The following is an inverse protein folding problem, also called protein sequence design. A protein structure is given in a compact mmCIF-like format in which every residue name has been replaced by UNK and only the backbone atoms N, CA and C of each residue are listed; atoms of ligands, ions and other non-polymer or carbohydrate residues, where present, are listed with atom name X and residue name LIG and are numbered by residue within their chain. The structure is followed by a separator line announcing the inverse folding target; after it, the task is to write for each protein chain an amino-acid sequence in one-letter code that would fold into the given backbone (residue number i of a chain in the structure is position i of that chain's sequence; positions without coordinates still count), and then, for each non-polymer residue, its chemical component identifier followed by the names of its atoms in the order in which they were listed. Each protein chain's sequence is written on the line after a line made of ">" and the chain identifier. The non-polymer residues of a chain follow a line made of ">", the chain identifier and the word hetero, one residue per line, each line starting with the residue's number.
data_IF_966420198713
#
_entry.id   IF_966420198713
#
_cell.length_a   1.000
_cell.length_b   1.000
_cell.length_c   1.000
_cell.angle_alpha   90.00
_cell.angle_beta   90.00
_cell.angle_gamma   90.00
#
_symmetry.space_group_name_H-M   'P 1'
#
loop_
_entity.id
_entity.type
_entity.pdbx_description
1 polymer ?
#
# COMPACT_ATOMS: atom_id res chain seq x y z
N UNK A 1 -3.03 17.64 -1.36
CA UNK A 1 -2.22 18.92 -0.38
C UNK A 1 -0.59 18.48 -0.83
N UNK A 2 -0.05 17.27 -0.56
CA UNK A 2 1.15 16.74 -0.67
C UNK A 2 1.40 16.40 -1.77
N UNK A 3 0.75 16.12 -2.44
CA UNK A 3 0.54 16.02 -4.24
C UNK A 3 1.44 17.45 -4.58
N UNK A 4 0.35 18.46 -4.59
CA UNK A 4 0.32 19.83 -4.72
C UNK A 4 1.97 20.14 -4.63
N UNK A 5 2.41 20.10 -2.79
CA UNK A 5 3.84 20.87 -2.52
C UNK A 5 5.20 20.28 -3.37
N UNK A 6 4.43 18.88 -3.83
CA UNK A 6 5.87 18.54 -4.69
C UNK A 6 5.39 18.18 -5.88
N UNK A 7 4.64 19.09 -6.70
CA UNK A 7 4.88 19.29 -8.19
C UNK A 7 4.23 17.83 -9.07
N UNK A 8 3.68 16.98 -8.13
CA UNK A 8 3.46 15.79 -8.06
C UNK A 8 1.40 15.71 -8.89
N UNK A 9 1.39 14.60 -9.43
CA UNK A 9 0.33 13.74 -9.46
C UNK A 9 -0.13 12.80 -8.12
N UNK A 10 -0.95 13.06 -8.09
CA UNK A 10 -1.99 11.63 -7.08
C UNK A 10 -2.34 11.01 -7.93
N UNK A 11 -2.23 9.74 -8.05
CA UNK A 11 -3.16 8.75 -8.44
C UNK A 11 -3.79 8.18 -7.45
N UNK A 12 -5.06 7.91 -8.21
CA UNK A 12 -5.92 6.79 -6.97
C UNK A 12 -5.81 5.23 -7.30
N UNK A 13 -5.16 4.99 -5.94
CA UNK A 13 -5.06 3.05 -5.86
C UNK A 13 -6.07 2.49 -5.94
N UNK A 14 -7.51 3.04 -6.35
CA UNK A 14 -8.63 2.41 -6.58
C UNK A 14 -9.01 2.85 -7.64
N UNK A 15 -8.57 3.03 -8.83
CA UNK A 15 -9.43 3.48 -9.99
C UNK A 15 -10.61 3.77 -10.21
N UNK A 16 -11.28 4.71 -10.91
CA UNK A 16 -12.67 4.90 -11.32
C UNK A 16 -13.48 3.69 -11.50
N UNK A 17 -13.07 2.82 -12.48
CA UNK A 17 -13.48 1.44 -13.40
C UNK A 17 -13.95 0.22 -11.95
N UNK A 18 -13.06 0.51 -10.85
CA UNK A 18 -13.24 -0.23 -9.95
C UNK A 18 -14.10 0.28 -8.85
N UNK A 19 -14.75 1.37 -9.01
CA UNK A 19 -15.98 1.29 -8.02
C UNK A 19 -16.85 1.10 -7.85
N UNK A 20 -17.94 0.75 -9.23
CA UNK A 20 -18.67 -0.43 -8.81
C UNK A 20 -18.60 -1.80 -8.17
N UNK A 21 -17.34 -2.28 -8.58
CA UNK A 21 -17.11 -3.33 -8.14
C UNK A 21 -16.47 -3.32 -6.41
N UNK A 22 -15.72 -2.21 -6.11
CA UNK A 22 -15.39 -2.44 -4.83
C UNK A 22 -17.27 -2.31 -3.99
N UNK A 23 -18.10 -1.21 -4.50
CA UNK A 23 -19.43 -1.12 -4.02
C UNK A 23 -19.99 -2.72 -3.64
N UNK A 24 -20.01 -3.63 -4.51
CA UNK A 24 -20.96 -4.67 -4.53
C UNK A 24 -20.03 -5.44 -3.42
N UNK A 25 -18.44 -5.43 -3.64
CA UNK A 25 -18.33 -6.35 -2.50
C UNK A 25 -17.71 -5.72 -1.31
N UNK A 26 -18.01 -4.20 -0.97
CA UNK A 26 -17.93 -3.96 0.24
C UNK A 26 -19.29 -4.07 1.26
N UNK A 27 -20.48 -4.79 0.31
CA UNK A 27 -21.45 -5.15 0.68
C UNK A 27 -21.30 -6.81 1.28
N UNK A 28 -20.34 -7.43 1.06
CA UNK A 28 -19.94 -8.82 1.07
C UNK A 28 -19.12 -8.52 2.86
N UNK A 29 -18.83 -9.73 3.18
CA UNK A 29 -17.79 -10.44 4.26
C UNK A 29 -16.72 -10.98 3.79
N UNK A 30 -16.26 -11.50 2.58
CA UNK A 30 -15.28 -12.08 2.57
C UNK A 30 -14.20 -11.01 2.23
N UNK A 31 -13.16 -10.99 3.30
CA UNK A 31 -12.06 -10.78 3.10
C UNK A 31 -11.11 -10.47 2.58
N UNK A 32 -10.87 -12.17 1.82
CA UNK A 32 -10.03 -12.56 0.75
C UNK A 32 -10.29 -11.99 -0.48
N UNK A 33 -11.77 -11.96 -0.65
CA UNK A 33 -12.27 -11.03 -1.57
C UNK A 33 -12.76 -9.67 -2.22
N UNK A 34 -12.71 -8.95 -0.69
CA UNK A 34 -12.27 -7.77 -0.71
C UNK A 34 -10.69 -7.46 -1.26
N UNK A 35 -9.56 -8.54 -0.44
CA UNK A 35 -8.12 -8.33 -0.89
C UNK A 35 -7.73 -8.38 -2.41
N UNK A 36 -8.16 -9.42 -2.99
CA UNK A 36 -8.16 -9.73 -4.71
C UNK A 36 -8.42 -8.65 -5.25
N UNK A 37 -9.52 -7.83 -4.79
CA UNK A 37 -10.39 -6.91 -5.57
C UNK A 37 -9.15 -5.82 -5.51
N UNK A 38 -8.55 -5.22 -4.22
CA UNK A 38 -7.66 -4.07 -4.00
C UNK A 38 -6.62 -4.46 -4.83
N UNK A 39 -5.79 -5.56 -4.70
CA UNK A 39 -4.80 -5.84 -5.17
C UNK A 39 -5.17 -5.86 -6.75
N UNK A 40 -6.32 -6.10 -7.49
CA UNK A 40 -6.44 -6.06 -8.85
C UNK A 40 -6.07 -4.42 -9.04
N UNK A 41 -7.21 -3.73 -8.72
CA UNK A 41 -7.10 -2.37 -8.66
C UNK A 41 -5.40 -2.03 -8.06
N UNK A 42 -4.79 -1.91 -7.42
CA UNK A 42 -3.45 -1.47 -7.36
C UNK A 42 -2.36 -1.77 -8.05
N UNK A 43 -2.82 -3.02 -9.07
CA UNK A 43 -1.71 -3.25 -9.55
C UNK A 43 -2.49 -2.51 -10.81
N UNK A 44 -3.52 -2.57 -11.59
CA UNK A 44 -3.69 -1.25 -12.53
C UNK A 44 -3.00 -0.31 -12.38
N UNK A 45 -3.21 0.48 -11.26
CA UNK A 45 -2.97 1.77 -10.69
C UNK A 45 -1.28 1.65 -10.80
N UNK A 46 -0.74 0.52 -10.35
CA UNK A 46 0.63 0.56 -10.63
C UNK A 46 1.27 0.62 -12.26
N UNK A 47 0.46 0.50 -13.05
CA UNK A 47 0.63 0.83 -14.59
C UNK A 47 0.69 2.35 -14.40
N UNK A 48 -0.19 2.80 -14.72
CA UNK A 48 -0.35 4.08 -14.18
C UNK A 48 0.92 5.52 -13.92
N UNK A 49 1.01 4.55 -12.42
CA UNK A 49 2.23 4.94 -11.63
C UNK A 49 3.45 4.85 -12.34
N UNK A 50 4.00 4.19 -12.97
CA UNK A 50 5.10 4.01 -13.87
C UNK A 50 4.91 4.78 -15.19
N UNK A 51 3.94 4.63 -16.08
CA UNK A 51 3.77 5.95 -16.63
C UNK A 51 3.86 6.96 -16.76
N UNK A 52 3.82 7.58 -15.28
CA UNK A 52 3.70 9.20 -14.81
C UNK A 52 5.43 9.05 -14.56
N UNK A 53 6.14 7.77 -13.87
CA UNK A 53 7.49 8.29 -13.47
C UNK A 53 8.02 8.18 -14.58
N UNK A 54 7.87 7.19 -15.80
CA UNK A 54 8.84 7.00 -17.20
C UNK A 54 8.82 8.83 -17.74
N UNK A 55 7.88 9.08 -17.65
CA UNK A 55 7.36 10.66 -18.03
C UNK A 55 8.25 11.77 -17.70
N UNK A 56 9.00 11.21 -16.00
CA UNK A 56 9.80 12.49 -14.99
C UNK A 56 8.78 12.92 -14.43
N UNK A 57 7.61 12.95 -14.17
CA UNK A 57 6.46 13.36 -13.57
C UNK A 57 6.50 12.44 -12.41
N UNK A 58 6.58 13.00 -10.87
CA UNK A 58 6.99 12.96 -9.81
C UNK A 58 5.03 12.06 -9.20
N UNK A 59 4.97 11.28 -8.49
CA UNK A 59 3.94 10.53 -8.09
C UNK A 59 3.50 10.65 -6.71
N UNK A 60 2.33 11.02 -6.16
CA UNK A 60 1.55 10.90 -4.87
C UNK A 60 0.90 9.94 -4.45
N UNK A 61 0.72 8.89 -3.90
CA UNK A 61 -0.57 7.83 -3.57
C UNK A 61 -0.47 7.97 -2.38
N UNK A 62 -2.09 7.78 -2.04
CA UNK A 62 -3.00 6.74 -0.66
C UNK A 62 -2.94 5.77 -0.91
N UNK A 63 -2.55 4.99 0.66
CA UNK A 63 -3.28 3.57 0.47
C UNK A 63 -2.33 2.65 -0.44
N UNK A 64 -1.00 2.31 -0.68
CA UNK A 64 -0.71 1.50 -1.57
C UNK A 64 -0.58 -0.12 -1.13
N UNK A 65 0.13 -0.75 -1.52
CA UNK A 65 0.49 -2.16 -1.11
C UNK A 65 0.49 -2.30 0.48
N UNK A 66 1.19 -1.46 0.69
CA UNK A 66 1.79 -2.10 2.39
C UNK A 66 0.32 -1.96 3.39
N UNK A 67 -0.38 -0.99 3.06
CA UNK A 67 -1.95 -0.62 3.50
C UNK A 67 -2.78 -1.60 3.49
N UNK A 68 -3.10 -2.12 1.61
CA UNK A 68 -3.52 -3.34 1.32
C UNK A 68 -3.49 -4.08 2.18
N UNK A 69 -1.66 -5.12 2.28
CA UNK A 69 -1.49 -5.74 2.80
C UNK A 69 -1.48 -6.23 4.34
N UNK A 70 -1.52 -5.23 5.16
CA UNK A 70 -1.38 -5.27 6.65
C UNK A 70 -3.19 -5.04 7.16
N UNK A 71 -3.70 -4.17 6.09
CA UNK A 71 -5.10 -4.02 6.54
C UNK A 71 -6.09 -5.44 6.58
N UNK A 72 -5.65 -6.11 5.57
CA UNK A 72 -6.62 -7.46 5.11
C UNK A 72 -5.74 -8.41 5.68
N UNK A 73 -4.58 -8.89 5.80
CA UNK A 73 -3.99 -9.47 7.02
C UNK A 73 -4.74 -9.26 8.37
N UNK A 74 -4.69 -8.16 8.84
CA UNK A 74 -4.97 -7.63 10.11
C UNK A 74 -6.42 -7.87 10.43
N UNK A 75 -7.34 -8.27 9.25
CA UNK A 75 -8.63 -8.66 8.86
C UNK A 75 -8.93 -10.11 9.21
N UNK A 76 -7.72 -11.05 8.97
CA UNK A 76 -7.79 -12.22 8.92
C UNK A 76 -8.10 -12.61 7.29
N UNK A 77 -7.44 -12.01 6.61
CA UNK A 77 -7.06 -12.18 5.20
C UNK A 77 -6.17 -13.95 5.17
N UNK A 78 -6.93 -15.09 3.99
CA UNK A 78 -5.43 -16.30 4.15
C UNK A 78 -4.77 -15.98 2.98
N UNK A 79 -4.94 -15.79 2.02
CA UNK A 79 -4.34 -15.57 1.15
C UNK A 79 -3.16 -14.84 1.25
N UNK A 80 -2.12 -16.21 0.62
CA UNK A 80 -0.83 -15.14 0.99
C UNK A 80 -0.64 -14.93 -0.64
N UNK A 81 0.53 -13.66 -0.37
CA UNK A 81 0.30 -12.69 -2.08
C UNK A 81 2.23 -12.22 -2.09
N UNK A 82 2.72 -12.89 -2.68
CA UNK A 82 4.19 -12.13 -3.47
C UNK A 82 3.95 -11.15 -4.27
N UNK A 83 4.76 -10.28 -4.11
CA UNK A 83 4.47 -8.82 -4.83
C UNK A 83 5.32 -9.35 -6.20
N UNK A 84 5.32 -9.20 -6.91
CA UNK A 84 6.16 -9.21 -8.62
C UNK A 84 7.36 -8.33 -8.20
N UNK A 85 8.22 -8.84 -8.50
CA UNK A 85 9.71 -7.63 -9.17
C UNK A 85 9.67 -6.34 -10.05
N UNK A 86 9.75 -5.59 -9.82
CA UNK A 86 9.79 -4.61 -10.41
C UNK A 86 8.41 -3.33 -10.11
N UNK A 87 8.24 -3.55 -9.51
CA UNK A 87 6.82 -2.60 -8.85
C UNK A 87 7.29 -1.28 -8.64
N UNK A 88 6.43 -0.17 -8.82
CA UNK A 88 7.53 1.36 -8.41
C UNK A 88 7.22 1.47 -6.79
N UNK A 89 8.70 1.52 -6.25
CA UNK A 89 8.76 1.73 -4.55
C UNK A 89 8.80 2.54 -4.13
N UNK A 90 7.98 3.38 -3.79
CA UNK A 90 7.56 4.77 -3.34
C UNK A 90 8.61 4.91 -1.83
N UNK A 91 8.95 6.28 -0.84
CA UNK A 91 9.46 6.42 0.15
C UNK A 91 7.62 6.74 0.90
N UNK A 92 7.57 5.45 1.63
CA UNK A 92 6.05 5.29 2.38
C UNK A 92 6.27 6.03 3.47
N UNK A 93 4.99 6.87 4.01
CA UNK A 93 5.38 7.69 5.13
C UNK A 93 3.69 6.90 6.20
N UNK A 94 4.19 6.72 6.87
CA UNK A 94 3.33 6.40 7.82
C UNK A 94 2.36 7.66 9.00
N UNK A 95 1.63 8.28 8.92
CA UNK A 95 0.82 9.01 9.26
C UNK A 95 -0.15 8.42 10.35
N UNK A 96 0.92 9.41 11.94
CA UNK A 96 0.44 8.23 13.05
C UNK A 96 -0.62 9.29 14.05
N UNK A 97 -1.32 9.88 15.30
CA UNK A 97 -1.85 10.49 15.70
C UNK A 97 -1.73 9.16 17.06
N UNK A 98 -2.29 10.44 18.19
CA UNK A 98 -2.97 9.86 19.76
C UNK A 98 -4.16 9.57 19.57
N UNK A 99 -5.22 8.58 19.74
CA UNK A 99 -6.10 8.00 19.63
C UNK A 99 -7.27 9.08 20.00
N UNK A 100 -7.01 10.00 21.02
CA UNK A 100 -7.69 11.39 21.23
C UNK A 100 -8.19 12.38 20.04
N UNK A 101 -7.06 12.58 19.69
CA UNK A 101 -7.21 13.05 18.19
C UNK A 101 -7.30 12.33 16.63
N UNK A 102 -7.26 11.28 16.94
CA UNK A 102 -7.77 10.11 15.57
C UNK A 102 -9.23 10.06 16.06
N UNK A 103 -10.50 9.84 17.24
CA UNK A 103 -11.38 10.19 17.63
C UNK A 103 -11.95 11.30 17.09
N UNK A 104 -11.35 12.35 17.43
CA UNK A 104 -11.84 13.51 17.41
C UNK A 104 -12.01 14.10 15.65
N UNK A 105 -10.86 13.52 14.85
CA UNK A 105 -10.91 13.77 13.48
C UNK A 105 -12.02 13.04 13.20
N UNK A 106 -12.28 11.89 13.22
CA UNK A 106 -13.15 10.90 12.65
C UNK A 106 -14.69 11.84 12.83
N UNK A 107 -15.06 12.23 14.00
CA UNK A 107 -16.47 12.54 14.51
C UNK A 107 -16.82 13.81 13.54
N UNK A 108 -15.43 14.49 13.53
CA UNK A 108 -15.38 15.85 12.35
C UNK A 108 -15.63 15.44 10.62
N UNK A 109 -15.34 14.04 10.14
CA UNK A 109 -14.85 13.78 9.48
C UNK A 109 -16.42 13.89 8.22
N UNK A 110 -17.93 13.87 8.61
CA UNK A 110 -19.00 14.03 8.22
C UNK A 110 -18.80 12.74 6.97
N UNK A 111 -18.32 11.78 7.33
CA UNK A 111 -18.48 10.36 6.62
C UNK A 111 -19.14 9.57 7.11
N UNK A 112 -20.18 9.02 6.56
CA UNK A 112 -21.02 7.43 7.37
C UNK A 112 -20.08 6.94 7.60
N UNK A 113 -19.53 5.95 8.68
CA UNK A 113 -18.85 4.99 8.87
C UNK A 113 -19.46 3.52 8.28
N UNK A 114 -18.69 2.97 7.16
CA UNK A 114 -18.46 1.57 6.87
C UNK A 114 -18.68 0.32 7.65
N UNK A 115 -19.24 -0.53 7.59
CA UNK A 115 -18.81 -1.87 8.16
C UNK A 115 -17.47 -2.56 8.53
N UNK A 116 -16.57 -2.00 7.18
CA UNK A 116 -15.41 -2.26 7.20
C UNK A 116 -14.45 -1.29 7.95
N UNK A 117 -14.58 0.14 8.21
CA UNK A 117 -14.26 1.29 8.91
C UNK A 117 -14.62 0.79 10.32
N UNK A 118 -16.05 0.43 11.05
CA UNK A 118 -15.76 -0.28 11.98
C UNK A 118 -15.40 -1.30 12.94
N UNK A 119 -15.04 -2.81 11.68
CA UNK A 119 -14.11 -3.65 11.99
C UNK A 119 -13.23 -3.45 12.16
N UNK A 120 -12.18 -2.19 11.06
CA UNK A 120 -11.09 -1.90 11.34
C UNK A 120 -10.60 -1.24 12.92
N UNK A 121 -11.23 -0.73 13.23
CA UNK A 121 -11.73 0.13 14.91
C UNK A 121 -11.23 -0.83 15.85
N UNK A 122 -11.59 -2.49 15.49
CA UNK A 122 -11.92 -3.44 16.55
C UNK A 122 -10.29 -4.11 16.68
N UNK A 123 -9.23 -3.92 15.26
CA UNK A 123 -8.40 -4.67 15.03
C UNK A 123 -7.35 -3.59 15.12
N UNK A 124 -6.95 -2.33 15.33
CA UNK A 124 -6.48 -1.36 15.01
C UNK A 124 -4.75 -1.41 15.63
N UNK A 125 -4.67 -2.27 16.54
CA UNK A 125 -3.52 -2.94 17.73
C UNK A 125 -2.87 -3.68 16.09
N UNK A 126 -3.48 -4.52 15.86
CA UNK A 126 -3.07 -5.81 14.21
C UNK A 126 -2.85 -5.04 13.22
N UNK A 127 -3.30 -3.61 12.97
CA UNK A 127 -3.12 -3.00 11.67
C UNK A 127 -1.86 -2.54 11.80
N UNK A 128 -1.67 -1.62 13.31
CA UNK A 128 -0.60 -0.88 13.52
C UNK A 128 0.92 -2.12 13.27
N UNK A 129 1.25 -3.12 13.87
CA UNK A 129 1.76 -4.21 13.98
C UNK A 129 1.82 -4.59 12.82
N UNK A 130 1.34 -5.12 11.88
CA UNK A 130 1.04 -5.49 10.60
C UNK A 130 2.20 -4.16 9.45
N UNK A 131 2.08 -2.80 10.17
CA UNK A 131 2.54 -1.76 9.26
C UNK A 131 4.22 -2.02 9.69
N UNK A 132 4.33 -2.55 10.75
CA UNK A 132 6.00 -2.77 11.02
C UNK A 132 6.97 -3.87 10.38
N UNK A 133 6.58 -4.46 9.78
CA UNK A 133 6.86 -5.24 8.92
C UNK A 133 7.51 -4.44 7.35
N UNK A 134 6.83 -3.63 6.96
CA UNK A 134 7.08 -2.20 5.78
C UNK A 134 8.03 -1.12 6.21
N UNK A 135 8.86 -0.70 5.39
CA UNK A 135 9.94 0.29 5.60
C UNK A 135 9.12 1.63 5.37
N UNK A 136 8.78 2.09 6.58
CA UNK A 136 7.94 3.46 6.21
C UNK A 136 8.25 4.56 7.21
N UNK A 137 8.32 5.70 6.88
CA UNK A 137 8.84 6.68 8.02
C UNK A 137 7.93 7.01 8.66
N UNK A 138 7.60 6.84 10.11
CA UNK A 138 6.83 7.18 10.89
C UNK A 138 6.53 8.93 10.97
N UNK A 139 5.17 9.46 10.60
CA UNK A 139 5.51 11.27 10.76
C UNK A 139 3.46 11.13 12.06
N UNK A 140 4.17 11.39 13.35
CA UNK A 140 3.35 12.21 14.60
C UNK A 140 2.25 13.38 13.60
N UNK A 141 1.25 13.35 13.39
CA UNK A 141 0.30 14.26 13.45
C UNK A 141 -0.24 14.67 14.26
N UNK A 142 -0.12 14.46 15.54
CA UNK A 142 -1.29 14.80 16.95
C UNK A 142 -0.87 16.63 16.72
N UNK A 143 -1.82 17.11 17.33
CA UNK A 143 -2.11 18.22 17.20
C UNK A 143 -1.73 19.33 16.18
N UNK A 144 -1.04 18.72 14.77
CA UNK A 144 -0.46 19.68 13.79
C UNK A 144 -1.57 19.58 12.84
N UNK A 145 -1.55 20.86 12.32
CA UNK A 145 -2.55 21.01 11.16
C UNK A 145 -1.56 20.24 10.12
N UNK A 146 -2.57 20.60 8.55
CA UNK A 146 -1.95 19.62 7.47
C UNK A 146 -0.57 20.39 6.77
N UNK A 147 -0.60 21.67 6.73
CA UNK A 147 0.85 22.37 6.51
C UNK A 147 1.89 22.13 7.56
N UNK A 148 1.55 22.10 8.80
CA UNK A 148 2.72 21.75 9.57
C UNK A 148 3.58 19.64 9.23
N UNK A 149 2.78 19.35 8.91
CA UNK A 149 2.68 17.95 8.62
C UNK A 149 3.45 18.13 7.14
N UNK A 150 3.12 18.47 6.06
CA UNK A 150 4.17 18.45 5.10
C UNK A 150 5.10 18.99 5.13
N UNK A 151 5.99 20.39 6.03
CA UNK A 151 6.92 20.70 6.42
C UNK A 151 7.97 19.51 7.42
N UNK A 152 7.01 18.76 7.65
CA UNK A 152 7.84 17.26 8.60
C UNK A 152 8.41 16.44 7.63
N UNK A 153 7.32 16.01 6.67
CA UNK A 153 7.49 14.87 5.68
C UNK A 153 8.63 15.43 4.92
N UNK A 154 8.50 17.12 4.39
CA UNK A 154 9.84 17.36 4.02
C UNK A 154 11.53 17.53 4.52
N UNK A 155 11.44 18.07 5.59
CA UNK A 155 12.59 17.72 6.30
C UNK A 155 12.83 16.24 6.50
N UNK A 156 12.23 15.37 6.54
CA UNK A 156 12.39 13.87 6.80
C UNK A 156 13.52 13.90 5.36
N UNK A 157 12.81 14.15 4.41
CA UNK A 157 13.32 13.58 2.73
C UNK A 157 14.95 14.45 3.09
N UNK A 158 15.17 15.53 3.57
CA UNK A 158 16.25 16.21 3.72
C UNK A 158 17.58 15.49 4.38
N UNK A 159 17.19 15.10 5.49
CA UNK A 159 18.20 14.23 6.67
C UNK A 159 18.40 12.57 5.50
N UNK A 160 17.12 12.29 4.97
CA UNK A 160 17.59 10.89 4.39
C UNK A 160 18.31 11.40 2.90
N UNK A 161 18.61 12.14 2.65
CA UNK A 161 19.64 12.65 1.78
C UNK A 161 20.95 12.30 1.41
N UNK A 162 21.07 13.26 2.87
CA UNK A 162 22.48 13.42 3.31
C UNK A 162 23.34 11.91 3.79
N UNK A 163 22.17 10.80 3.61
CA UNK A 163 22.83 9.50 4.09
C UNK A 163 22.97 8.60 3.26
N UNK A 164 23.01 8.91 2.23
CA UNK A 164 23.89 7.88 1.31
C UNK A 164 24.96 7.17 1.59
N UNK A 165 24.99 6.23 2.10
CA UNK A 165 25.67 5.34 2.18
C UNK A 165 25.19 4.20 1.12
N UNK A 166 26.05 3.59 0.38
CA UNK A 166 25.50 2.53 -0.51
C UNK A 166 25.36 1.50 0.28
N UNK A 167 24.24 0.74 -0.17
CA UNK A 167 23.87 -0.66 0.61
C UNK A 167 24.47 -1.19 -0.46
N UNK A 168 25.49 -2.23 -0.40
CA UNK A 168 25.73 -3.67 -1.01
C UNK A 168 24.78 -4.70 -0.35
N UNK A 169 24.85 -5.04 -1.45
CA UNK A 169 23.06 -5.93 -1.99
C UNK A 169 24.15 -7.29 -0.87
N UNK A 170 22.75 -7.45 0.10
CA UNK A 170 23.07 -8.36 1.09
C UNK A 170 21.82 -9.40 0.42
N UNK A 171 22.06 -10.56 -0.34
CA UNK A 171 21.43 -12.19 0.00
C UNK A 171 20.83 -12.32 -1.33
N UNK A 172 21.12 -12.60 -1.97
CA UNK A 172 20.74 -13.60 -3.00
C UNK A 172 20.45 -15.23 -2.13
N UNK A 173 19.19 -15.54 -1.72
CA UNK A 173 19.13 -16.71 -1.15
C UNK A 173 17.98 -17.32 -2.55
N UNK A 174 18.26 -18.88 -2.49
CA UNK A 174 18.15 -19.59 -3.43
C UNK A 174 16.36 -20.16 -3.14
N UNK A 175 15.46 -19.81 -3.48
CA UNK A 175 14.98 -20.94 -3.48
C UNK A 175 14.20 -21.18 -5.69
N UNK A 176 15.28 -21.74 -5.61
CA UNK A 176 15.20 -22.46 -6.74
C UNK A 176 13.83 -23.84 -6.69
N UNK A 177 12.82 -23.09 -7.78
CA UNK A 177 11.74 -24.36 -7.50
C UNK A 177 12.80 -25.55 -8.34
N UNK A 178 11.71 -26.79 -7.87
CA UNK A 178 12.91 -27.81 -9.19
C UNK A 178 11.76 -27.69 -10.58
N UNK A 179 12.88 -27.59 -11.59
CA UNK A 179 12.43 -27.74 -12.84
C UNK A 179 11.31 -29.15 -13.17
N UNK A 180 9.87 -28.51 -13.51
CA UNK A 180 8.87 -29.52 -14.10
C UNK A 180 9.16 -30.17 -15.26
N UNK A 181 9.29 -30.92 -15.13
CA UNK A 181 10.28 -32.14 -16.36
C UNK A 181 9.25 -31.97 -17.46
N UNK A 182 9.87 -31.14 -18.84
CA UNK A 182 9.03 -31.26 -20.01
C UNK A 182 9.39 -33.11 -20.84
N UNK A 183 8.14 -33.63 -20.37
CA UNK A 183 7.80 -34.65 -21.25
C UNK A 183 7.81 -34.31 -22.96
N UNK A 184 8.86 -34.78 -23.78
CA UNK A 184 9.15 -34.42 -25.03
C UNK A 184 8.74 -35.81 -25.47
N UNK A 185 8.12 -35.82 -26.29
CA UNK A 185 7.23 -37.34 -26.63
C UNK A 185 8.31 -38.12 -27.75
N UNK A 186 7.99 -39.83 -28.05
CA UNK A 186 8.55 -40.36 -29.12
C UNK A 186 7.48 -41.28 -28.86
N UNK A 187 6.74 -41.41 -29.54
CA UNK A 187 5.46 -42.25 -30.53
C UNK A 187 6.70 -43.55 -31.46
N UNK A 188 6.19 -44.59 -30.83
CA UNK A 188 7.37 -46.00 -32.04
C UNK A 188 6.34 -47.00 -31.82
N UNK A 189 5.12 -47.68 -32.82
CA UNK A 189 4.65 -48.69 -32.87
C UNK A 189 5.63 -50.27 -33.23
N UNK A 190 5.17 -51.15 -33.44
CA UNK A 190 4.84 -52.00 -34.39
C UNK A 190 3.41 -52.60 -34.77
#
# INVERSE_FOLDING_TARGET
>A
MLAAARQAVLVPTVPALYQPLRHAVDQRTNVDARMCLYLSALFTAAEEIQDHLDAGVPVVVESYFARCLATHQALGARLGVTLPHGLPTPVTYHLVCDDDERRRRLATRGKSATRWDALIETVTDRVTDAYSSFPMRRVDTTGRSPEEVLRLIAATDRQGANSHADPEPVGAHPHLLPPVPRHIARARRP
#
